data_IF_724395187816
#
_entry.id   IF_724395187816
#
_cell.length_a   1.000
_cell.length_b   1.000
_cell.length_c   1.000
_cell.angle_alpha   90.00
_cell.angle_beta   90.00
_cell.angle_gamma   90.00
#
_symmetry.space_group_name_H-M   'P 1'
#
loop_
_entity.id
_entity.type
_entity.pdbx_description
1 polymer ?
#
# COMPACT_ATOMS: atom_id res chain seq x y z
N UNK A 1 -32.69 31.44 -9.62
CA UNK A 1 -31.42 30.53 -8.24
C UNK A 1 -30.08 32.03 -8.88
N UNK A 2 -29.69 32.15 -7.48
CA UNK A 2 -28.38 32.85 -7.10
C UNK A 2 -26.78 32.41 -7.69
N UNK A 3 -25.94 33.48 -7.98
CA UNK A 3 -25.02 32.69 -8.38
C UNK A 3 -24.13 32.47 -6.72
N UNK A 4 -24.47 33.32 -5.71
CA UNK A 4 -24.49 32.99 -4.41
C UNK A 4 -24.27 31.89 -3.26
N UNK A 5 -25.74 31.33 -4.11
CA UNK A 5 -26.51 29.92 -3.58
C UNK A 5 -25.12 28.77 -4.31
N UNK A 6 -24.79 28.09 -5.55
CA UNK A 6 -24.30 27.78 -5.98
C UNK A 6 -22.71 28.30 -5.57
N UNK A 7 -22.30 29.56 -5.37
CA UNK A 7 -20.56 29.29 -4.67
C UNK A 7 -21.27 28.98 -2.84
N UNK A 8 -21.53 29.20 -2.36
CA UNK A 8 -21.86 28.69 -1.35
C UNK A 8 -22.12 26.74 -1.14
N UNK A 9 -22.57 26.55 -2.17
CA UNK A 9 -22.76 25.04 -2.19
C UNK A 9 -21.65 24.58 -2.59
N UNK A 10 -20.62 25.18 -3.03
CA UNK A 10 -19.33 24.63 -3.65
C UNK A 10 -18.39 24.58 -2.76
N UNK A 11 -18.05 25.79 -1.83
CA UNK A 11 -17.72 25.84 -0.44
C UNK A 11 -17.75 24.51 0.36
N UNK A 12 -19.21 24.49 0.42
CA UNK A 12 -19.45 23.51 1.82
C UNK A 12 -18.91 22.04 1.21
N UNK A 13 -19.36 21.53 -0.25
CA UNK A 13 -18.60 20.37 -0.94
C UNK A 13 -17.44 20.68 -0.64
N UNK A 14 -16.05 21.29 -0.71
CA UNK A 14 -14.94 21.33 -0.98
C UNK A 14 -14.29 21.46 0.78
N UNK A 15 -15.02 21.39 1.72
CA UNK A 15 -15.17 21.93 2.88
C UNK A 15 -14.96 20.18 3.19
N UNK A 16 -16.16 19.78 3.07
CA UNK A 16 -16.36 18.34 3.15
C UNK A 16 -15.70 17.33 2.65
N UNK A 17 -14.93 17.39 1.22
CA UNK A 17 -14.35 16.89 0.53
C UNK A 17 -12.72 17.00 1.28
N UNK A 18 -12.42 17.98 1.50
CA UNK A 18 -10.65 18.34 1.96
C UNK A 18 -11.08 17.52 3.41
N UNK A 19 -12.03 17.67 4.21
CA UNK A 19 -12.02 16.80 5.95
C UNK A 19 -12.05 15.43 5.40
N UNK A 20 -12.93 14.68 4.40
CA UNK A 20 -12.41 13.41 4.09
C UNK A 20 -11.26 12.79 3.50
N UNK A 21 -10.41 13.80 2.82
CA UNK A 21 -9.62 13.67 2.17
C UNK A 21 -8.38 13.45 3.14
N UNK A 22 -8.35 14.43 4.13
CA UNK A 22 -7.44 14.05 5.53
C UNK A 22 -7.03 13.08 6.43
N UNK A 23 -8.09 11.79 5.96
CA UNK A 23 -8.17 11.17 6.34
C UNK A 23 -7.47 9.72 5.30
N UNK A 24 -7.71 10.27 4.35
CA UNK A 24 -7.08 9.42 3.28
C UNK A 24 -5.55 9.36 2.80
N UNK A 25 -4.74 10.15 3.73
CA UNK A 25 -3.39 9.87 3.74
C UNK A 25 -3.08 8.41 4.42
N UNK A 26 -2.06 7.54 3.79
CA UNK A 26 -1.71 6.54 4.16
C UNK A 26 -2.62 4.88 3.66
N UNK A 27 -2.81 5.46 2.46
CA UNK A 27 -3.40 3.71 1.96
C UNK A 27 -2.13 3.34 2.07
N UNK A 28 -1.09 2.38 2.86
CA UNK A 28 0.13 1.64 2.75
C UNK A 28 -0.74 0.93 1.50
N UNK A 29 0.94 0.19 0.41
CA UNK A 29 0.53 -0.33 -0.84
C UNK A 29 0.07 -1.48 -0.49
N UNK A 30 -0.53 -1.94 -1.53
CA UNK A 30 -1.85 -3.42 -0.64
C UNK A 30 -1.00 -4.35 -0.78
N UNK A 31 0.30 -4.40 -1.11
CA UNK A 31 1.37 -5.75 -1.06
C UNK A 31 1.85 -6.00 0.62
N UNK A 32 1.87 -4.72 1.18
CA UNK A 32 3.25 -4.32 2.33
C UNK A 32 2.29 -4.32 3.33
N UNK A 33 3.07 -5.11 4.60
CA UNK A 33 2.78 -4.87 5.91
C UNK A 33 3.22 -3.61 6.33
N UNK A 34 2.15 -3.33 7.73
CA UNK A 34 2.37 -2.18 8.22
C UNK A 34 4.07 -2.06 8.90
N UNK A 35 4.58 -0.89 8.29
CA UNK A 35 6.20 -0.68 8.12
C UNK A 35 6.60 -0.66 7.61
N UNK A 36 6.27 -1.41 6.47
CA UNK A 36 7.19 -2.02 5.45
C UNK A 36 7.16 -1.17 4.13
N UNK A 37 6.06 -0.08 3.76
CA UNK A 37 5.98 0.67 3.20
C UNK A 37 7.19 1.43 2.40
N UNK A 38 7.51 1.20 0.84
CA UNK A 38 8.84 1.42 0.43
C UNK A 38 9.07 3.04 0.41
N UNK A 39 8.33 3.83 0.60
CA UNK A 39 8.40 5.17 0.81
C UNK A 39 8.92 5.51 -0.64
N UNK A 40 9.96 6.35 -0.64
CA UNK A 40 10.35 6.76 -1.72
C UNK A 40 11.45 5.96 -2.49
N UNK A 41 11.57 4.92 -1.95
CA UNK A 41 12.08 3.50 -2.80
C UNK A 41 11.58 3.28 -4.34
N UNK A 42 12.40 3.50 -5.39
CA UNK A 42 11.80 3.34 -6.87
C UNK A 42 10.84 1.61 -7.39
N UNK A 43 12.10 0.98 -6.66
CA UNK A 43 12.07 -0.49 -6.75
C UNK A 43 10.85 -0.99 -6.05
N UNK A 44 9.92 -0.22 -4.84
CA UNK A 44 8.86 -0.39 -4.47
C UNK A 44 8.51 -2.17 -3.90
N UNK A 45 9.88 -2.51 -3.35
CA UNK A 45 10.08 -3.92 -3.21
C UNK A 45 10.62 -4.24 -1.46
N UNK A 46 9.19 -4.58 -0.79
CA UNK A 46 9.22 -5.61 0.82
C UNK A 46 10.18 -6.42 1.28
N UNK A 47 10.62 -6.81 2.49
CA UNK A 47 11.06 -7.54 2.79
C UNK A 47 9.93 -9.11 2.39
N UNK A 48 10.92 -9.80 1.66
CA UNK A 48 10.31 -11.21 1.96
C UNK A 48 9.63 -11.76 2.79
N UNK A 49 8.92 -13.05 2.93
CA UNK A 49 7.80 -13.56 3.81
C UNK A 49 6.60 -12.87 4.21
N UNK A 50 6.01 -13.34 5.20
CA UNK A 50 4.68 -13.39 5.73
C UNK A 50 4.52 -12.06 6.37
N UNK A 51 5.93 -11.61 7.04
CA UNK A 51 6.11 -10.50 8.13
C UNK A 51 6.01 -9.31 7.35
N UNK A 52 6.29 -9.57 6.26
CA UNK A 52 6.60 -8.43 4.86
C UNK A 52 5.72 -7.76 4.08
N UNK A 53 4.81 -8.64 4.03
CA UNK A 53 2.92 -8.80 3.65
C UNK A 53 2.13 -8.15 3.94
N UNK A 54 1.40 -7.68 3.41
CA UNK A 54 -0.45 -7.53 4.40
C UNK A 54 -1.12 -8.31 4.45
N UNK A 55 -1.18 -9.70 3.90
CA UNK A 55 -1.71 -11.00 3.50
C UNK A 55 -1.64 -11.40 4.52
N UNK A 56 -2.35 -12.39 5.17
CA UNK A 56 -2.22 -13.56 6.40
C UNK A 56 -2.67 -14.77 5.78
N UNK A 57 -1.38 -15.65 5.24
CA UNK A 57 -1.84 -16.92 3.98
C UNK A 57 -1.89 -18.11 5.64
N UNK A 58 -2.96 -18.43 5.10
CA UNK A 58 -3.32 -19.77 6.38
C UNK A 58 -1.97 -20.90 6.09
N UNK A 59 -1.15 -20.90 5.15
CA UNK A 59 -0.10 -21.35 5.00
C UNK A 59 1.29 -21.16 4.18
N UNK A 60 2.20 -21.19 4.44
CA UNK A 60 3.25 -20.56 4.09
C UNK A 60 4.58 -21.68 4.02
N UNK A 61 4.68 -22.58 3.35
CA UNK A 61 5.94 -23.06 3.06
C UNK A 61 7.89 -22.96 2.55
N UNK A 62 8.40 -24.06 2.73
CA UNK A 62 9.64 -23.48 2.53
C UNK A 62 9.70 -23.07 0.58
N UNK A 63 8.87 -23.63 0.35
CA UNK A 63 8.72 -23.11 -0.87
C UNK A 63 8.63 -21.76 -1.72
N UNK A 64 7.26 -21.53 -0.45
CA UNK A 64 6.73 -20.17 -1.01
C UNK A 64 8.04 -19.03 -0.89
N UNK A 65 8.23 -19.61 0.76
CA UNK A 65 9.75 -18.50 1.47
C UNK A 65 10.53 -18.46 0.00
N UNK A 66 11.13 -19.70 -0.37
CA UNK A 66 12.08 -19.63 -1.16
C UNK A 66 11.88 -18.94 -2.42
N UNK A 67 10.94 -18.98 -3.00
CA UNK A 67 9.93 -18.47 -4.23
C UNK A 67 9.93 -16.74 -3.97
N UNK A 68 9.43 -16.18 -2.86
CA UNK A 68 9.41 -14.74 -2.63
C UNK A 68 10.82 -14.34 -2.34
N UNK A 69 11.52 -14.97 -1.48
CA UNK A 69 12.99 -13.80 -1.49
C UNK A 69 13.90 -14.17 -3.34
N UNK A 70 13.52 -15.21 -4.18
CA UNK A 70 14.23 -14.97 -5.25
C UNK A 70 13.75 -13.50 -5.97
N UNK A 71 12.98 -12.82 -5.83
CA UNK A 71 12.66 -11.28 -5.77
C UNK A 71 13.44 -10.21 -5.23
N UNK A 72 13.79 -9.49 -6.04
CA UNK A 72 13.99 -8.79 -7.52
C UNK A 72 14.35 -9.82 -8.65
N UNK A 73 15.71 -10.23 -7.84
CA UNK A 73 16.58 -10.65 -8.10
C UNK A 73 16.84 -11.85 -9.58
N UNK A 74 15.41 -12.46 -9.24
CA UNK A 74 15.53 -14.01 -10.38
C UNK A 74 16.02 -15.08 -10.46
N UNK A 75 16.83 -15.00 -8.87
CA UNK A 75 18.21 -16.05 -8.88
C UNK A 75 17.31 -17.28 -8.11
N UNK A 76 17.75 -18.58 -8.63
CA UNK A 76 17.17 -19.42 -7.94
C UNK A 76 17.60 -19.78 -6.32
N UNK A 77 16.21 -20.62 -5.16
CA UNK A 77 17.23 -20.53 -4.45
C UNK A 77 18.25 -21.67 -4.06
N UNK A 78 19.30 -21.02 -3.52
CA UNK A 78 20.98 -21.81 -3.53
C UNK A 78 20.40 -22.41 -2.02
N UNK A 79 19.85 -23.28 -1.60
CA UNK A 79 19.62 -24.39 -0.51
C UNK A 79 20.06 -25.76 -0.65
N UNK A 80 21.44 -26.05 -0.63
CA UNK A 80 22.38 -27.02 -0.85
C UNK A 80 22.65 -27.79 0.84
#
# INVERSE_FOLDING_TARGET
>A
MSLLQWAVAGAAGYAIYRAVQKNKTEHAPAAFAQGEEPGGNFSQVRSAGVEGMRSDPKRWDKIDQASDESFPASDPPSTY
#
